data_IF_209675844107
#
_entry.id   IF_209675844107
#
_cell.length_a   1.000
_cell.length_b   1.000
_cell.length_c   1.000
_cell.angle_alpha   90.00
_cell.angle_beta   90.00
_cell.angle_gamma   90.00
#
_symmetry.space_group_name_H-M   'P 1'
#
loop_
_entity.id
_entity.type
_entity.pdbx_description
1 polymer ?
#
# COMPACT_ATOMS: atom_id res chain seq x y z
N UNK A 1 -25.01 39.72 1.99
CA UNK A 1 -24.40 39.02 1.26
C UNK A 1 -23.62 37.77 1.57
N UNK A 2 -23.82 36.89 1.35
CA UNK A 2 -23.10 35.20 1.58
C UNK A 2 -21.99 35.24 0.68
N UNK A 3 -20.42 35.02 1.05
CA UNK A 3 -19.50 34.91 0.31
C UNK A 3 -19.63 33.09 -0.36
N UNK A 4 -19.17 32.97 -1.22
CA UNK A 4 -19.02 32.06 -1.89
C UNK A 4 -18.35 31.15 -1.06
N UNK A 5 -18.19 29.65 -0.82
CA UNK A 5 -17.33 28.36 -0.32
C UNK A 5 -16.33 28.81 -0.82
N UNK A 6 -16.26 28.78 -2.17
CA UNK A 6 -15.12 28.48 -3.42
C UNK A 6 -14.13 29.52 -2.87
N UNK A 7 -14.95 30.92 -2.54
CA UNK A 7 -14.36 31.93 -2.32
C UNK A 7 -13.44 32.42 -1.00
N UNK A 8 -14.49 31.93 0.03
CA UNK A 8 -13.31 31.59 1.46
C UNK A 8 -12.46 30.67 1.36
N UNK A 9 -12.37 29.37 0.49
CA UNK A 9 -11.30 28.47 0.63
C UNK A 9 -10.25 29.42 -0.18
N UNK A 10 -10.28 30.04 -1.39
CA UNK A 10 -9.28 30.65 -2.49
C UNK A 10 -8.66 31.92 -1.14
N UNK A 11 -9.22 32.49 -0.46
CA UNK A 11 -8.70 33.47 0.43
C UNK A 11 -7.83 32.93 1.45
N UNK A 12 -8.02 31.84 2.29
CA UNK A 12 -7.66 30.44 3.22
C UNK A 12 -6.37 30.56 2.84
N UNK A 13 -6.28 29.63 1.67
CA UNK A 13 -5.25 28.90 1.24
C UNK A 13 -3.87 30.03 0.80
N UNK A 14 -4.70 30.92 -0.16
CA UNK A 14 -3.38 31.86 -0.72
C UNK A 14 -3.18 33.13 0.69
N UNK A 15 -3.79 33.03 2.04
CA UNK A 15 -3.40 33.93 3.01
C UNK A 15 -2.77 33.06 3.83
N UNK A 16 -2.89 31.73 3.75
CA UNK A 16 -2.37 31.57 5.36
C UNK A 16 -1.80 29.62 5.11
N UNK A 17 -1.75 29.41 3.82
CA UNK A 17 -0.78 28.27 3.86
C UNK A 17 -0.15 29.03 2.54
N UNK A 18 -0.56 29.33 1.06
CA UNK A 18 0.97 29.41 0.46
C UNK A 18 1.93 30.84 0.52
N UNK A 19 1.44 31.75 1.51
CA UNK A 19 2.31 32.69 1.83
C UNK A 19 3.39 32.07 3.16
N UNK A 20 3.09 30.86 3.91
CA UNK A 20 3.68 30.41 5.03
C UNK A 20 5.05 30.52 4.93
N UNK A 21 5.75 30.93 5.73
CA UNK A 21 7.38 30.85 5.63
C UNK A 21 8.31 29.64 5.25
N UNK A 22 7.62 28.42 5.68
CA UNK A 22 7.94 26.97 5.74
C UNK A 22 7.87 26.28 4.34
N UNK A 23 6.91 26.73 3.93
CA UNK A 23 6.32 26.38 2.51
C UNK A 23 6.99 27.18 1.58
N UNK A 24 7.90 28.77 1.95
CA UNK A 24 8.31 29.69 0.44
C UNK A 24 8.83 29.10 -0.97
N UNK A 25 9.80 27.56 -0.33
CA UNK A 25 10.79 27.07 -1.22
C UNK A 25 9.60 25.64 -1.96
N UNK A 26 8.55 25.56 -1.26
CA UNK A 26 8.12 24.29 -1.85
C UNK A 26 7.64 24.50 -2.91
N UNK A 27 7.39 23.19 -3.51
CA UNK A 27 5.71 22.95 -4.54
C UNK A 27 4.92 22.47 -3.96
N UNK A 28 3.69 23.32 -3.69
CA UNK A 28 2.32 22.96 -3.20
C UNK A 28 1.20 23.02 -4.51
N UNK A 29 0.80 21.84 -4.22
CA UNK A 29 -0.67 21.41 -4.76
C UNK A 29 -1.67 21.06 -4.00
N UNK A 30 -2.30 21.96 -4.19
CA UNK A 30 -4.46 21.56 -3.37
C UNK A 30 -5.28 21.57 -4.57
N UNK A 31 -5.99 20.71 -3.77
CA UNK A 31 -7.25 20.03 -5.22
C UNK A 31 -8.45 19.81 -4.15
N UNK A 32 -9.47 20.57 -3.91
CA UNK A 32 -10.42 19.88 -3.25
C UNK A 32 -11.66 19.85 -4.39
N UNK A 33 -11.79 18.77 -4.20
CA UNK A 33 -13.18 18.14 -4.91
C UNK A 33 -14.46 17.67 -3.57
N UNK A 34 -15.39 18.46 -4.49
CA UNK A 34 -17.10 17.68 -3.70
C UNK A 34 -17.42 16.84 -4.33
N UNK A 35 -17.64 15.51 -3.92
CA UNK A 35 -18.07 14.59 -4.36
C UNK A 35 -20.22 14.45 -4.85
N UNK A 36 -20.67 15.47 -3.70
CA UNK A 36 -21.78 15.07 -3.72
C UNK A 36 -22.27 15.95 -4.92
N UNK A 37 -21.89 17.04 -5.33
CA UNK A 37 -22.04 18.24 -6.51
C UNK A 37 -21.04 17.76 -7.39
N UNK A 38 -20.33 17.09 -7.06
CA UNK A 38 -19.46 16.19 -8.40
C UNK A 38 -18.69 17.85 -8.73
N UNK A 39 -17.93 18.40 -8.28
CA UNK A 39 -17.46 20.33 -8.46
C UNK A 39 -16.44 19.99 -7.64
N UNK A 40 -15.27 20.78 -8.21
CA UNK A 40 -13.96 21.76 -7.75
C UNK A 40 -14.20 22.27 -7.14
N UNK A 41 -13.94 22.54 -6.05
CA UNK A 41 -14.19 24.12 -5.07
C UNK A 41 -12.63 24.91 -5.09
N UNK A 42 -11.79 24.09 -5.40
CA UNK A 42 -10.50 24.93 -5.44
C UNK A 42 -9.36 24.30 -6.10
N UNK A 43 -8.47 24.60 -6.52
CA UNK A 43 -7.27 24.15 -7.36
C UNK A 43 -6.02 25.10 -7.32
N UNK A 44 -4.99 24.63 -6.97
CA UNK A 44 -4.12 25.42 -6.82
C UNK A 44 -2.88 24.61 -7.33
N UNK A 45 -2.12 24.66 -8.68
CA UNK A 45 -1.13 23.88 -9.35
C UNK A 45 -1.68 22.36 -9.21
N UNK A 46 -2.82 21.46 -9.11
CA UNK A 46 -3.54 20.80 -9.30
C UNK A 46 -3.07 19.65 -10.26
N UNK A 47 -2.85 20.47 -11.02
CA UNK A 47 -2.77 19.69 -12.63
C UNK A 47 -1.04 19.09 -12.47
N UNK A 48 -0.14 19.64 -11.49
CA UNK A 48 1.29 18.84 -11.75
C UNK A 48 1.47 17.85 -10.84
N UNK A 49 2.44 17.53 -11.68
CA UNK A 49 3.08 15.71 -10.77
C UNK A 49 4.28 16.60 -9.81
N UNK A 50 3.96 15.50 -8.77
CA UNK A 50 4.53 15.38 -7.38
C UNK A 50 5.02 14.16 -6.96
N UNK A 51 5.86 14.21 -6.02
CA UNK A 51 6.27 12.87 -5.16
C UNK A 51 5.45 12.69 -4.04
N UNK A 52 4.42 11.49 -4.46
CA UNK A 52 3.69 11.41 -3.56
C UNK A 52 4.05 10.64 -2.20
N UNK A 53 4.63 10.39 -1.89
CA UNK A 53 5.35 9.64 -0.59
C UNK A 53 4.27 8.23 -0.64
N UNK A 54 3.44 7.96 0.76
CA UNK A 54 2.74 7.36 0.98
C UNK A 54 1.53 7.23 0.01
N UNK A 55 1.31 8.81 -0.28
CA UNK A 55 0.29 8.61 -0.84
C UNK A 55 -0.33 7.80 -2.18
N UNK A 56 0.78 7.14 -2.57
CA UNK A 56 0.98 5.83 -3.69
C UNK A 56 -0.31 4.53 -3.42
N UNK A 57 -0.27 4.34 -1.92
CA UNK A 57 -0.97 3.42 -0.66
C UNK A 57 -2.65 3.52 -1.54
N UNK A 58 -3.04 5.08 -1.65
CA UNK A 58 -4.47 5.16 -2.31
C UNK A 58 -4.89 4.21 -3.78
N UNK A 59 -3.62 4.65 -4.52
CA UNK A 59 -4.37 3.87 -5.84
C UNK A 59 -3.72 2.37 -5.91
N UNK A 60 -3.04 1.99 -5.00
CA UNK A 60 -2.99 0.40 -4.57
C UNK A 60 -3.63 -0.41 -3.44
N UNK A 61 -3.83 0.57 -2.78
CA UNK A 61 -5.43 -0.03 -1.97
C UNK A 61 -6.56 -0.08 -2.95
N UNK A 62 -7.03 0.79 -3.63
CA UNK A 62 -8.30 0.72 -4.57
C UNK A 62 -8.06 -0.20 -5.45
N UNK A 63 -6.77 -0.62 -6.30
CA UNK A 63 -6.57 -1.99 -7.40
C UNK A 63 -6.72 -2.98 -6.58
N UNK A 64 -6.19 -3.30 -5.27
CA UNK A 64 -6.21 -4.70 -4.67
C UNK A 64 -7.84 -4.80 -3.92
N UNK A 65 -8.47 -3.83 -3.49
CA UNK A 65 -10.02 -3.90 -3.35
C UNK A 65 -10.84 -3.93 -4.64
N UNK A 66 -10.50 -4.00 -5.96
CA UNK A 66 -10.98 -4.26 -6.79
C UNK A 66 -11.18 -5.22 -7.43
N UNK A 67 -9.58 -5.65 -7.54
CA UNK A 67 -9.38 -6.92 -7.79
C UNK A 67 -9.59 -8.27 -7.14
N UNK A 68 -8.75 -7.99 -5.82
CA UNK A 68 -8.46 -9.21 -5.22
C UNK A 68 -9.92 -9.75 -4.18
N UNK A 69 -10.89 -9.26 -4.21
CA UNK A 69 -11.71 -9.39 -3.39
C UNK A 69 -11.63 -9.55 -1.45
N UNK A 70 -12.34 -10.08 -0.86
CA UNK A 70 -12.29 -9.79 0.75
C UNK A 70 -10.99 -10.96 1.15
N UNK A 71 -10.60 -12.05 0.21
CA UNK A 71 -9.72 -12.79 0.91
C UNK A 71 -8.57 -13.32 0.03
N UNK A 72 -7.47 -13.57 0.25
CA UNK A 72 -6.28 -13.87 -0.68
C UNK A 72 -5.92 -15.08 -0.32
N UNK A 73 -4.91 -16.07 -1.21
CA UNK A 73 -4.44 -17.48 -1.27
C UNK A 73 -3.27 -17.21 0.22
N UNK A 74 -3.37 -18.57 0.54
CA UNK A 74 -1.89 -18.09 1.34
C UNK A 74 -1.08 -18.66 0.63
N UNK A 75 -1.03 -19.76 0.17
CA UNK A 75 -0.31 -21.01 -0.65
C UNK A 75 -0.96 -22.09 -1.30
N UNK A 76 -0.47 -22.61 -2.16
CA UNK A 76 -0.79 -23.87 -2.77
C UNK A 76 -0.04 -25.00 -2.09
N UNK A 77 -0.92 -26.32 -1.67
CA UNK A 77 -0.37 -26.99 -0.93
C UNK A 77 -0.58 -28.32 -2.00
N UNK A 78 0.37 -28.86 -2.22
CA UNK A 78 0.38 -30.58 -2.31
C UNK A 78 0.89 -31.28 -1.54
N UNK A 79 -0.68 -32.56 -1.02
CA UNK A 79 -0.36 -33.42 0.19
C UNK A 79 -0.55 -34.69 -0.51
N UNK A 80 0.94 -35.18 -0.64
CA UNK A 80 1.47 -36.40 -0.65
C UNK A 80 1.76 -37.38 0.66
N UNK A 81 1.94 -38.22 0.18
CA UNK A 81 1.97 -39.89 1.15
C UNK A 81 2.72 -38.99 2.46
N UNK A 82 4.01 -38.70 2.53
CA UNK A 82 4.65 -38.19 3.53
C UNK A 82 5.56 -37.04 3.35
N UNK A 83 5.32 -35.95 2.26
CA UNK A 83 5.42 -34.86 2.10
C UNK A 83 4.50 -33.90 1.72
N UNK A 84 4.06 -32.69 2.93
CA UNK A 84 3.37 -31.84 2.66
C UNK A 84 4.34 -30.30 1.68
N UNK A 85 4.13 -30.39 0.48
CA UNK A 85 4.82 -29.41 -0.63
C UNK A 85 3.95 -27.66 -0.30
N UNK A 86 4.45 -27.03 0.31
CA UNK A 86 3.85 -25.75 0.40
C UNK A 86 4.56 -24.77 -0.52
N UNK A 87 3.88 -23.77 -1.55
CA UNK A 87 3.77 -22.80 -1.94
C UNK A 87 3.71 -21.37 -2.11
N UNK A 88 4.63 -20.90 -1.49
CA UNK A 88 3.50 -19.48 -0.81
C UNK A 88 3.35 -18.47 -2.08
N UNK A 89 1.84 -17.81 -1.61
CA UNK A 89 1.53 -16.92 -2.34
C UNK A 89 1.22 -15.81 -2.14
N UNK A 90 2.18 -15.39 -1.49
CA UNK A 90 2.48 -13.84 -0.60
C UNK A 90 1.17 -13.33 0.24
N UNK A 91 1.43 -14.24 1.08
CA UNK A 91 0.27 -14.04 2.15
C UNK A 91 0.98 -12.54 3.61
N UNK A 92 0.60 -11.49 3.47
CA UNK A 92 1.02 -10.63 4.27
C UNK A 92 0.96 -10.38 5.49
N UNK A 93 -0.08 -11.50 5.75
CA UNK A 93 -0.38 -11.84 7.44
C UNK A 93 0.38 -13.28 8.05
N UNK A 94 0.84 -13.59 7.42
CA UNK A 94 2.02 -15.48 7.59
C UNK A 94 2.63 -14.57 8.98
N UNK A 95 2.61 -15.22 9.63
CA UNK A 95 3.57 -15.12 11.61
C UNK A 95 2.92 -13.97 11.98
N UNK A 96 2.11 -12.87 11.39
CA UNK A 96 1.94 -11.62 12.21
C UNK A 96 0.89 -11.87 13.79
N UNK A 97 1.01 -11.96 14.71
CA UNK A 97 0.29 -11.38 15.55
C UNK A 97 -0.93 -11.15 15.69
N UNK A 98 -1.22 -10.01 14.88
CA UNK A 98 -2.17 -9.42 14.92
C UNK A 98 -3.28 -9.87 14.28
N UNK A 99 -3.09 -11.16 13.42
CA UNK A 99 -3.87 -11.98 12.69
C UNK A 99 -3.91 -13.38 13.19
N UNK A 100 -5.30 -13.59 14.05
CA UNK A 100 -5.50 -14.57 14.86
C UNK A 100 -6.11 -15.60 14.01
N UNK A 101 -6.34 -15.40 12.85
CA UNK A 101 -6.64 -16.91 11.57
C UNK A 101 -4.99 -17.06 10.83
N UNK A 102 -4.38 -18.24 11.51
CA UNK A 102 -3.20 -18.80 10.47
C UNK A 102 -3.27 -20.05 9.91
N UNK A 103 -4.44 -19.96 9.01
CA UNK A 103 -4.69 -21.73 8.45
C UNK A 103 -3.60 -22.77 8.03
N UNK A 104 -2.74 -22.03 6.68
CA UNK A 104 -1.20 -22.31 6.73
C UNK A 104 -0.35 -22.60 7.77
N UNK A 105 -0.24 -21.77 8.60
CA UNK A 105 0.24 -22.49 9.74
C UNK A 105 0.00 -23.47 10.86
N UNK A 106 -1.55 -23.46 10.70
CA UNK A 106 -2.15 -24.74 11.40
C UNK A 106 -1.69 -25.54 11.32
N UNK A 107 -2.06 -25.63 9.33
CA UNK A 107 -1.66 -26.95 8.82
C UNK A 107 -0.32 -27.49 8.91
N UNK A 108 0.74 -26.62 8.94
CA UNK A 108 2.20 -26.75 9.16
C UNK A 108 1.95 -27.96 10.41
N UNK A 109 2.41 -27.25 11.13
CA UNK A 109 2.57 -27.43 13.16
C UNK A 109 1.19 -28.81 13.26
N UNK A 110 0.74 -29.56 12.29
CA UNK A 110 -0.27 -30.60 12.57
C UNK A 110 0.12 -31.67 11.50
N UNK A 111 0.85 -31.29 10.67
CA UNK A 111 1.30 -32.32 10.10
C UNK A 111 2.47 -33.07 11.07
N UNK A 112 2.80 -34.81 10.88
CA UNK A 112 3.62 -35.41 10.89
C UNK A 112 4.66 -35.98 9.93
N UNK A 113 4.02 -35.08 8.48
CA UNK A 113 4.55 -35.08 7.28
C UNK A 113 6.10 -34.26 6.86
N UNK A 114 6.89 -34.53 6.40
CA UNK A 114 7.63 -33.41 6.01
C UNK A 114 7.33 -32.38 5.60
N UNK A 115 7.66 -31.12 5.83
CA UNK A 115 6.96 -30.10 4.98
C UNK A 115 8.16 -29.72 4.09
N UNK A 116 7.98 -29.29 2.73
CA UNK A 116 8.79 -28.89 1.55
C UNK A 116 8.19 -27.58 1.09
N UNK A 117 9.26 -26.26 1.16
CA UNK A 117 8.75 -25.48 0.93
C UNK A 117 9.19 -25.08 -0.58
N UNK A 118 8.14 -25.07 -1.71
CA UNK A 118 8.47 -24.84 -3.01
C UNK A 118 8.59 -23.11 -2.92
N UNK A 119 9.79 -23.00 -3.31
CA UNK A 119 10.41 -21.61 -3.66
C UNK A 119 10.47 -21.26 -5.11
N UNK A 120 10.83 -22.45 -6.13
CA UNK A 120 10.54 -22.58 -7.55
C UNK A 120 9.57 -21.14 -8.03
N UNK A 121 8.76 -20.84 -7.89
CA UNK A 121 7.72 -20.29 -7.93
C UNK A 121 8.39 -18.90 -9.05
N UNK A 122 8.86 -18.46 -10.59
CA UNK A 122 9.21 -17.19 -10.38
C UNK A 122 8.36 -16.37 -10.28
N UNK A 123 8.48 -15.12 -9.82
CA UNK A 123 7.42 -13.79 -9.24
C UNK A 123 8.43 -12.41 -9.98
N UNK A 124 7.75 -11.71 -10.97
CA UNK A 124 7.98 -10.84 -11.50
C UNK A 124 8.39 -9.42 -10.60
N UNK A 125 8.66 -9.56 -9.16
CA UNK A 125 9.38 -8.34 -8.35
C UNK A 125 11.15 -9.13 -7.67
N UNK A 126 11.29 -7.99 -7.22
CA UNK A 126 12.76 -8.12 -6.89
C UNK A 126 12.26 -7.93 -5.35
N UNK A 127 13.25 -8.35 -4.75
CA UNK A 127 13.14 -7.96 -3.17
C UNK A 127 13.19 -6.45 -2.36
N UNK A 128 13.52 -5.56 -3.46
CA UNK A 128 13.53 -4.18 -3.31
C UNK A 128 13.21 -3.82 -4.28
N UNK A 129 12.28 -2.14 -4.49
CA UNK A 129 11.28 -1.42 -4.92
C UNK A 129 12.87 -0.80 -6.05
N UNK A 130 12.65 -0.05 -7.45
CA UNK A 130 13.57 0.73 -8.05
C UNK A 130 13.28 1.89 -6.84
N UNK A 131 14.37 2.68 -7.10
CA UNK A 131 14.34 4.04 -6.13
C UNK A 131 14.38 3.76 -4.81
N UNK A 132 14.94 2.46 -4.07
CA UNK A 132 14.68 2.35 -2.82
C UNK A 132 15.95 3.03 -2.41
N UNK A 133 16.46 3.41 -1.43
CA UNK A 133 17.80 4.11 -0.61
C UNK A 133 18.40 2.51 -0.08
N UNK A 134 19.52 2.63 -0.62
CA UNK A 134 20.36 1.58 0.49
C UNK A 134 20.72 2.14 1.95
N UNK A 135 20.74 3.46 2.12
CA UNK A 135 20.51 3.56 3.46
C UNK A 135 19.91 3.43 4.45
N UNK A 136 18.85 3.14 4.15
CA UNK A 136 17.32 2.71 5.02
C UNK A 136 17.27 1.29 4.88
N UNK A 137 18.19 0.48 4.58
CA UNK A 137 17.76 -1.54 3.87
C UNK A 137 17.50 -2.17 5.34
N UNK A 138 18.13 -1.71 6.73
CA UNK A 138 17.74 -1.96 8.17
C UNK A 138 16.43 -1.09 8.63
N UNK A 139 15.88 -0.10 7.64
CA UNK A 139 14.75 0.11 8.05
C UNK A 139 13.35 -0.47 8.23
N UNK A 140 12.36 -0.98 8.85
CA UNK A 140 11.24 -1.98 9.09
C UNK A 140 10.70 -1.47 7.75
N UNK A 141 10.14 -0.36 7.55
CA UNK A 141 9.78 0.13 6.35
C UNK A 141 10.19 0.17 4.65
N UNK A 142 11.58 -0.43 4.79
CA UNK A 142 12.22 -1.30 3.65
C UNK A 142 12.24 -3.19 3.63
N UNK A 143 11.87 -3.66 4.35
CA UNK A 143 11.37 -4.89 4.70
C UNK A 143 11.34 -5.76 2.84
N UNK A 144 12.42 -6.78 3.18
CA UNK A 144 12.11 -7.49 1.06
C UNK A 144 11.28 -7.93 1.09
N UNK A 145 10.65 -7.76 -0.07
CA UNK A 145 9.84 -8.33 -0.77
C UNK A 145 9.73 -9.99 -0.91
N UNK A 146 8.90 -10.28 -0.17
CA UNK A 146 9.36 -12.01 -1.20
C UNK A 146 7.75 -12.75 -1.12
N UNK A 147 7.60 -13.78 -1.53
CA UNK A 147 6.21 -14.62 -1.58
C UNK A 147 5.64 -15.82 -0.53
N UNK A 148 6.91 -15.68 -0.15
CA UNK A 148 6.89 -16.29 1.49
C UNK A 148 6.67 -15.19 2.24
#
# INVERSE_FOLDING_TARGET
>A
MSCSVSHQIKRSASQSLLTQPALKQAHVGVSIYDPVTKKYWYGHQADKYFVPASNTKIPTCYAAMKYLGDSILSAYVLDSANVLYVRPAGDPTFLLPEFSTQSLLNRIKNTAKEVVLDLSTQHDFSAYGSGWSWDDFQEAYLAERSAL
#
